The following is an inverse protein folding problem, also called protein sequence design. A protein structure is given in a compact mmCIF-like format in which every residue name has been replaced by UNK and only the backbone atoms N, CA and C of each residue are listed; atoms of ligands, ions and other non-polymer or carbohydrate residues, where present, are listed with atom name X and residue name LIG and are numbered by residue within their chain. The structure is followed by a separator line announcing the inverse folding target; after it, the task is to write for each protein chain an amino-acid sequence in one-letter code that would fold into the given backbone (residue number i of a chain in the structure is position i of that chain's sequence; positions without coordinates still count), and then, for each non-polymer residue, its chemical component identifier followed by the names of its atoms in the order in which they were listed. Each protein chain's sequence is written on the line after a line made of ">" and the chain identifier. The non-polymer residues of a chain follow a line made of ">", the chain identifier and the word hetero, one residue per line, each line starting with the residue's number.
data_IF_893723873823
#
_entry.id   IF_893723873823
#
_cell.length_a   1.000
_cell.length_b   1.000
_cell.length_c   1.000
_cell.angle_alpha   90.00
_cell.angle_beta   90.00
_cell.angle_gamma   90.00
#
_symmetry.space_group_name_H-M   'P 1'
#
loop_
_entity.id
_entity.type
_entity.pdbx_description
1 polymer ?
#
# COMPACT_ATOMS: atom_id res chain seq x y z
N UNK A 1 -46.48 3.68 -66.85
CA UNK A 1 -45.68 2.27 -66.13
C UNK A 1 -44.87 2.25 -65.74
N UNK A 2 -43.61 1.85 -66.66
CA UNK A 2 -42.45 0.99 -66.48
C UNK A 2 -41.41 1.72 -65.14
N UNK A 3 -41.63 2.97 -65.39
CA UNK A 3 -40.61 4.10 -64.28
C UNK A 3 -41.48 4.18 -63.13
N UNK A 4 -42.71 4.31 -62.69
CA UNK A 4 -43.31 3.45 -61.72
C UNK A 4 -43.03 2.26 -60.91
N UNK A 5 -42.67 1.52 -61.76
CA UNK A 5 -42.42 -0.15 -60.99
C UNK A 5 -41.16 -0.08 -61.01
N UNK A 6 -40.06 0.75 -61.66
CA UNK A 6 -38.25 0.64 -61.69
C UNK A 6 -38.25 1.07 -59.93
N UNK A 7 -39.28 2.53 -59.86
CA UNK A 7 -38.81 3.25 -58.57
C UNK A 7 -39.53 2.67 -57.48
N UNK A 8 -40.45 1.68 -57.54
CA UNK A 8 -41.03 1.00 -56.26
C UNK A 8 -40.29 -0.14 -56.23
N UNK A 9 -39.18 -1.16 -56.88
CA UNK A 9 -38.08 -2.27 -56.94
C UNK A 9 -37.21 -1.23 -56.13
N UNK A 10 -36.91 -0.34 -56.62
CA UNK A 10 -35.42 0.14 -55.93
C UNK A 10 -35.87 0.80 -54.84
N UNK A 11 -36.88 1.60 -54.25
CA UNK A 11 -37.50 1.88 -52.82
C UNK A 11 -37.16 0.85 -52.13
N UNK A 12 -37.68 -1.01 -52.55
CA UNK A 12 -37.97 -2.16 -51.66
C UNK A 12 -36.40 -2.43 -51.76
N UNK A 13 -35.83 -2.41 -52.52
CA UNK A 13 -34.18 -2.91 -52.76
C UNK A 13 -33.65 -1.89 -51.23
N UNK A 14 -33.53 -0.60 -51.41
CA UNK A 14 -33.32 0.22 -50.66
C UNK A 14 -33.45 -0.29 -48.97
N UNK A 15 -34.83 -0.40 -48.97
CA UNK A 15 -35.56 -0.76 -47.68
C UNK A 15 -34.93 -2.12 -46.70
N UNK A 16 -34.79 -2.78 -47.74
CA UNK A 16 -33.96 -4.31 -47.41
C UNK A 16 -32.20 -4.08 -47.39
N UNK A 17 -31.75 -3.16 -47.74
CA UNK A 17 -30.41 -3.01 -47.07
C UNK A 17 -30.15 -2.20 -46.40
N UNK A 18 -31.13 -1.02 -45.98
CA UNK A 18 -30.72 -0.42 -44.75
C UNK A 18 -31.61 -1.52 -43.52
N UNK A 19 -32.40 -2.61 -43.72
CA UNK A 19 -32.49 -3.69 -42.62
C UNK A 19 -30.98 -4.48 -42.49
N UNK A 20 -30.69 -5.00 -43.43
CA UNK A 20 -29.36 -5.46 -43.57
C UNK A 20 -28.19 -4.63 -43.00
N UNK A 21 -28.36 -3.47 -43.63
CA UNK A 21 -27.10 -2.85 -42.54
C UNK A 21 -27.38 -2.99 -40.90
N UNK A 22 -28.46 -2.67 -40.60
CA UNK A 22 -29.29 -2.48 -39.14
C UNK A 22 -28.70 -3.57 -38.59
N UNK A 23 -28.97 -4.79 -39.06
CA UNK A 23 -28.74 -5.96 -38.54
C UNK A 23 -27.20 -6.58 -38.28
N UNK A 24 -26.43 -6.59 -39.61
CA UNK A 24 -25.26 -6.30 -39.57
C UNK A 24 -24.34 -5.48 -38.74
N UNK A 25 -24.77 -4.47 -38.01
CA UNK A 25 -24.20 -3.88 -37.18
C UNK A 25 -24.63 -3.98 -36.08
N UNK A 26 -25.64 -4.41 -35.39
CA UNK A 26 -26.47 -4.99 -34.17
C UNK A 26 -25.72 -6.64 -33.85
N UNK A 27 -25.32 -7.39 -35.08
CA UNK A 27 -24.91 -8.26 -34.59
C UNK A 27 -22.65 -8.30 -34.76
N UNK A 28 -22.24 -7.10 -35.04
CA UNK A 28 -21.12 -6.74 -34.73
C UNK A 28 -21.03 -6.49 -33.61
N UNK A 29 -21.89 -5.54 -32.65
CA UNK A 29 -22.10 -4.73 -31.58
C UNK A 29 -22.48 -5.77 -30.36
N UNK A 30 -22.71 -6.89 -30.87
CA UNK A 30 -23.52 -8.09 -30.16
C UNK A 30 -22.26 -9.16 -29.83
N UNK A 31 -21.17 -9.36 -31.20
CA UNK A 31 -19.54 -9.66 -31.01
C UNK A 31 -18.80 -9.34 -30.32
N UNK A 32 -18.51 -8.14 -30.53
CA UNK A 32 -17.49 -7.22 -30.00
C UNK A 32 -17.78 -7.64 -27.96
N UNK A 33 -19.28 -7.16 -27.92
CA UNK A 33 -19.23 -7.09 -25.97
C UNK A 33 -19.19 -8.25 -25.88
N UNK A 34 -19.72 -9.68 -26.73
CA UNK A 34 -18.85 -11.32 -26.18
C UNK A 34 -17.45 -10.90 -26.00
N UNK A 35 -16.77 -10.66 -26.95
CA UNK A 35 -15.07 -10.50 -26.71
C UNK A 35 -14.52 -9.66 -25.49
N UNK A 36 -15.52 -8.52 -25.38
CA UNK A 36 -14.81 -7.92 -24.11
C UNK A 36 -15.22 -8.79 -23.09
N UNK A 37 -16.15 -9.67 -22.80
CA UNK A 37 -16.48 -10.23 -21.80
C UNK A 37 -15.70 -11.63 -21.52
N UNK A 38 -15.17 -11.73 -22.63
CA UNK A 38 -14.16 -13.02 -22.57
C UNK A 38 -12.58 -12.73 -22.32
N UNK A 39 -12.15 -11.19 -22.87
CA UNK A 39 -10.94 -10.77 -22.20
C UNK A 39 -10.99 -10.71 -20.53
N UNK A 40 -12.29 -10.04 -20.04
CA UNK A 40 -12.56 -9.69 -18.68
C UNK A 40 -12.52 -11.20 -17.85
N UNK A 41 -12.98 -11.99 -18.34
CA UNK A 41 -12.82 -13.30 -17.73
C UNK A 41 -11.54 -14.01 -17.75
N UNK A 42 -11.16 -13.65 -18.74
CA UNK A 42 -9.49 -13.97 -19.20
C UNK A 42 -8.15 -13.96 -17.65
N UNK A 43 -8.88 -12.30 -17.44
CA UNK A 43 -7.60 -11.48 -16.46
C UNK A 43 -8.20 -12.05 -14.50
N UNK A 44 -9.66 -12.31 -14.61
CA UNK A 44 -10.00 -12.99 -13.17
C UNK A 44 -9.33 -14.27 -13.32
N UNK A 45 -9.14 -14.99 -14.08
CA UNK A 45 -8.23 -16.61 -14.48
C UNK A 45 -7.07 -16.47 -13.98
N UNK A 46 -6.07 -15.59 -14.90
CA UNK A 46 -4.94 -15.22 -14.56
C UNK A 46 -4.64 -14.42 -12.68
N UNK A 47 -5.55 -13.83 -12.50
CA UNK A 47 -5.39 -13.34 -11.07
C UNK A 47 -5.68 -14.60 -10.49
N UNK A 48 -6.73 -15.01 -10.23
CA UNK A 48 -7.04 -16.56 -9.68
C UNK A 48 -5.83 -17.59 -9.45
N UNK A 49 -4.92 -17.27 -10.81
CA UNK A 49 -3.59 -18.96 -10.28
C UNK A 49 -2.93 -17.81 -9.67
N UNK A 50 -2.29 -15.95 -10.06
CA UNK A 50 -0.87 -15.73 -9.40
C UNK A 50 -1.98 -15.41 -7.63
N UNK A 51 -3.15 -15.79 -7.24
CA UNK A 51 -3.17 -15.89 -6.04
C UNK A 51 -2.76 -17.02 -5.25
N UNK A 52 -3.42 -17.99 -6.07
CA UNK A 52 -2.93 -19.68 -5.50
C UNK A 52 -1.27 -19.62 -4.99
N UNK A 53 -1.17 -19.33 -6.72
CA UNK A 53 0.40 -19.26 -6.24
C UNK A 53 0.87 -18.26 -4.86
N UNK A 54 0.55 -17.14 -4.48
CA UNK A 54 0.65 -16.74 -3.41
C UNK A 54 0.15 -17.04 -2.17
N UNK A 55 -0.95 -17.99 -1.87
CA UNK A 55 -1.31 -18.62 -1.10
C UNK A 55 -0.29 -19.63 -0.33
N UNK A 56 0.31 -20.88 -1.85
CA UNK A 56 1.38 -21.80 -1.07
C UNK A 56 2.78 -21.21 -0.99
N UNK A 57 2.84 -20.11 -1.75
CA UNK A 57 4.05 -19.52 -1.24
C UNK A 57 4.46 -18.94 0.43
N UNK A 58 2.95 -18.24 0.93
CA UNK A 58 2.69 -17.82 2.62
C UNK A 58 2.92 -19.39 3.22
N UNK A 59 1.80 -20.13 2.49
CA UNK A 59 2.14 -21.73 3.53
C UNK A 59 3.36 -22.14 3.76
N UNK A 60 4.34 -22.31 2.41
CA UNK A 60 5.60 -22.99 2.20
C UNK A 60 6.67 -21.84 3.61
N UNK A 61 6.56 -20.70 3.38
CA UNK A 61 7.25 -19.41 4.27
C UNK A 61 6.60 -19.46 5.50
N UNK A 62 5.66 -19.86 5.92
CA UNK A 62 4.89 -19.94 7.18
C UNK A 62 5.38 -21.32 8.04
N UNK A 63 5.45 -22.49 7.17
CA UNK A 63 6.06 -23.78 7.63
C UNK A 63 7.67 -23.41 7.94
N UNK A 64 8.50 -22.51 6.99
CA UNK A 64 9.90 -22.36 7.48
C UNK A 64 9.83 -22.04 8.81
N UNK A 65 9.01 -20.74 9.10
CA UNK A 65 9.43 -20.29 10.33
C UNK A 65 8.92 -20.73 11.73
N UNK A 66 7.92 -21.83 11.56
CA UNK A 66 7.60 -22.31 12.34
C UNK A 66 8.65 -23.59 12.42
N UNK A 67 9.37 -24.14 11.51
CA UNK A 67 10.03 -24.76 11.73
C UNK A 67 11.99 -24.25 12.51
N UNK A 68 11.66 -23.33 12.02
CA UNK A 68 13.42 -22.37 12.82
C UNK A 68 12.71 -22.02 14.57
N UNK A 69 11.57 -21.77 14.93
CA UNK A 69 11.00 -21.50 15.94
C UNK A 69 10.95 -22.55 16.72
N UNK A 70 11.22 -23.63 16.49
CA UNK A 70 11.13 -25.38 16.98
C UNK A 70 12.43 -25.34 17.26
N UNK A 71 13.21 -25.10 16.52
CA UNK A 71 14.82 -25.09 16.43
C UNK A 71 15.30 -24.42 17.36
N UNK A 72 14.82 -23.18 17.38
CA UNK A 72 15.60 -22.32 18.30
C UNK A 72 14.93 -22.22 19.76
N UNK A 73 14.12 -23.12 20.16
CA UNK A 73 13.33 -23.73 21.51
C UNK A 73 14.22 -24.75 21.85
N UNK A 74 14.17 -25.73 20.79
CA UNK A 74 15.21 -26.66 21.43
C UNK A 74 16.67 -26.57 21.75
N UNK A 75 17.32 -25.51 21.03
CA UNK A 75 18.33 -25.20 21.58
C UNK A 75 18.47 -24.16 22.52
N UNK A 76 17.70 -23.29 23.14
CA UNK A 76 17.54 -22.76 23.90
C UNK A 76 17.19 -23.88 25.22
N UNK A 77 16.29 -24.70 25.27
CA UNK A 77 16.48 -26.12 26.19
C UNK A 77 17.12 -26.91 26.34
N UNK A 78 18.40 -26.85 25.59
CA UNK A 78 19.77 -27.60 25.49
C UNK A 78 20.59 -26.26 26.36
N UNK A 79 20.52 -25.18 26.51
CA UNK A 79 21.07 -24.44 27.09
C UNK A 79 20.89 -24.31 28.22
N UNK A 80 19.41 -24.39 28.46
CA UNK A 80 19.11 -24.38 29.82
C UNK A 80 19.28 -25.29 30.72
N UNK A 81 19.30 -26.78 30.08
CA UNK A 81 19.91 -28.08 31.20
C UNK A 81 21.36 -27.98 30.63
N UNK A 82 22.07 -27.25 30.10
CA UNK A 82 23.77 -26.81 30.42
C UNK A 82 23.87 -26.03 31.58
N UNK A 83 23.35 -24.95 31.37
CA UNK A 83 23.40 -23.93 32.29
C UNK A 83 22.59 -24.65 34.18
N UNK A 84 21.83 -25.39 34.32
CA UNK A 84 21.20 -26.10 35.29
C UNK A 84 22.75 -26.98 35.70
N UNK A 85 22.72 -27.67 34.61
CA UNK A 85 24.51 -29.00 34.87
C UNK A 85 25.58 -28.13 35.92
N UNK A 86 26.00 -26.79 35.17
CA UNK A 86 27.25 -25.81 35.61
C UNK A 86 26.43 -25.67 36.89
N UNK A 87 25.38 -24.78 36.91
CA UNK A 87 24.90 -24.66 38.56
C UNK A 87 25.55 -25.65 39.33
N UNK A 88 24.40 -26.68 39.08
CA UNK A 88 24.96 -28.08 39.89
C UNK A 88 26.27 -28.15 40.39
N UNK A 89 26.99 -28.55 39.31
CA UNK A 89 28.34 -28.48 39.81
C UNK A 89 29.58 -27.44 40.53
N UNK A 90 28.92 -26.20 40.42
CA UNK A 90 29.49 -24.80 41.24
C UNK A 90 29.24 -25.14 41.70
N UNK A 91 27.85 -25.54 42.79
CA UNK A 91 27.10 -25.63 44.04
C UNK A 91 28.16 -27.28 44.67
N UNK A 92 28.48 -27.53 43.78
CA UNK A 92 29.27 -28.98 44.80
C UNK A 92 30.73 -28.65 44.44
N UNK A 93 31.14 -27.99 43.96
CA UNK A 93 32.66 -27.34 44.39
C UNK A 93 32.69 -26.20 45.40
N UNK A 94 31.39 -25.90 45.56
CA UNK A 94 31.53 -24.30 46.58
C UNK A 94 31.27 -25.19 47.75
N UNK A 95 31.03 -26.59 48.34
CA UNK A 95 30.81 -27.39 49.31
C UNK A 95 31.84 -28.05 49.82
N UNK A 96 32.72 -28.30 48.74
CA UNK A 96 33.78 -28.97 48.58
C UNK A 96 35.08 -28.04 49.06
N UNK A 97 34.97 -26.82 48.44
CA UNK A 97 36.55 -25.97 48.91
C UNK A 97 35.69 -25.30 50.04
N UNK A 98 35.33 -25.80 51.19
CA UNK A 98 34.89 -25.27 52.50
C UNK A 98 34.36 -23.70 52.38
N UNK A 99 34.32 -22.96 51.30
CA UNK A 99 33.90 -21.39 50.85
C UNK A 99 32.54 -21.45 51.60
N UNK A 100 32.98 -20.89 52.94
CA UNK A 100 31.96 -20.51 53.88
C UNK A 100 31.07 -19.15 53.14
N UNK A 101 29.88 -19.30 52.74
CA UNK A 101 28.40 -18.63 51.94
C UNK A 101 29.25 -16.93 52.63
N UNK A 102 29.66 -16.27 51.30
CA UNK A 102 30.02 -14.93 51.69
C UNK A 102 28.62 -14.58 51.78
N UNK A 103 28.36 -14.55 52.82
CA UNK A 103 27.31 -13.67 53.11
C UNK A 103 27.35 -12.69 52.44
N UNK A 104 27.00 -12.24 51.66
CA UNK A 104 26.39 -10.71 50.88
C UNK A 104 26.31 -9.72 52.17
N UNK A 105 27.54 -9.16 51.76
CA UNK A 105 27.35 -7.32 52.99
C UNK A 105 26.20 -7.12 52.64
N UNK A 106 25.17 -7.03 53.98
CA UNK A 106 23.87 -6.43 53.68
C UNK A 106 23.79 -5.02 53.07
N UNK A 107 25.36 -4.38 52.97
CA UNK A 107 25.53 -2.86 52.71
C UNK A 107 25.13 -2.22 51.19
N UNK A 108 24.47 -3.69 50.43
CA UNK A 108 24.04 -2.67 49.07
C UNK A 108 21.98 -2.49 49.04
N UNK A 109 21.83 -2.92 50.28
CA UNK A 109 20.09 -2.76 50.52
C UNK A 109 19.93 -1.86 50.31
N UNK A 110 20.67 -0.29 50.49
CA UNK A 110 20.21 1.07 50.53
C UNK A 110 20.07 1.74 49.00
N UNK A 111 20.34 1.41 47.69
CA UNK A 111 20.09 1.73 46.48
C UNK A 111 18.38 1.26 45.93
N UNK A 112 17.41 1.85 47.15
CA UNK A 112 16.02 1.80 46.71
C UNK A 112 15.58 1.55 44.98
N UNK A 113 15.20 0.63 44.48
CA UNK A 113 14.90 0.59 43.41
C UNK A 113 13.14 2.05 43.40
N UNK A 114 14.23 2.87 42.83
CA UNK A 114 13.48 4.26 42.48
C UNK A 114 11.96 3.50 41.66
N UNK A 115 10.58 3.72 41.92
CA UNK A 115 9.50 2.61 41.17
C UNK A 115 9.49 3.00 39.77
N UNK A 116 10.88 2.29 38.92
CA UNK A 116 10.14 2.70 37.12
C UNK A 116 8.97 1.84 37.25
N UNK A 117 7.97 2.54 37.58
CA UNK A 117 7.04 1.94 36.13
C UNK A 117 7.22 1.34 35.15
N UNK A 118 6.22 -0.09 35.01
CA UNK A 118 6.69 -0.97 33.78
C UNK A 118 6.14 -0.28 32.97
N UNK A 119 6.50 0.92 31.89
CA UNK A 119 6.30 0.98 30.67
C UNK A 119 6.52 -0.04 29.75
N UNK A 120 5.68 -0.83 29.20
CA UNK A 120 5.41 -1.99 28.79
C UNK A 120 5.86 -1.78 27.45
N UNK A 121 7.12 -1.26 26.71
CA UNK A 121 6.97 -0.60 25.61
C UNK A 121 8.66 -1.34 25.21
N UNK A 122 9.51 -1.87 26.22
CA UNK A 122 10.92 -1.65 25.80
C UNK A 122 11.04 -3.29 25.16
N UNK A 123 10.85 -3.79 24.94
CA UNK A 123 11.12 -5.23 24.30
C UNK A 123 10.80 -5.31 22.69
N UNK A 124 10.43 -4.32 22.13
CA UNK A 124 10.34 -4.13 20.57
C UNK A 124 11.36 -3.36 19.79
N UNK A 125 12.14 -2.87 20.94
CA UNK A 125 13.49 -1.97 20.39
C UNK A 125 14.62 -2.26 19.69
N UNK A 126 15.53 -3.49 20.68
CA UNK A 126 17.00 -4.15 20.97
C UNK A 126 16.80 -5.26 19.95
N UNK A 127 15.57 -5.67 19.21
CA UNK A 127 16.01 -6.52 17.94
C UNK A 127 16.48 -5.89 16.40
N UNK A 128 16.68 -4.76 16.41
CA UNK A 128 16.80 -3.53 14.91
C UNK A 128 18.10 -3.40 15.35
N UNK A 129 19.05 -3.37 16.22
CA UNK A 129 19.69 -2.65 15.58
C UNK A 129 21.32 -3.93 15.63
N UNK A 130 21.47 -4.77 15.34
CA UNK A 130 22.48 -5.52 14.84
C UNK A 130 22.34 -6.28 13.64
N UNK A 131 21.52 -5.67 12.80
CA UNK A 131 22.18 -6.30 11.48
C UNK A 131 22.60 -5.36 10.01
N UNK A 132 22.88 -3.89 10.59
CA UNK A 132 23.68 -2.89 10.09
C UNK A 132 25.24 -3.36 9.72
N UNK A 133 25.17 -4.36 9.25
CA UNK A 133 26.64 -4.27 8.52
C UNK A 133 27.10 -5.06 7.45
N UNK A 134 26.62 -4.44 5.64
CA UNK A 134 26.57 -4.71 4.95
C UNK A 134 25.55 -4.48 3.75
N UNK A 135 24.93 -3.32 4.27
CA UNK A 135 23.77 -2.83 3.02
C UNK A 135 24.04 -1.48 2.04
N UNK A 136 24.23 -1.62 1.12
CA UNK A 136 24.91 -0.95 0.14
C UNK A 136 23.64 0.40 0.29
N UNK A 137 23.70 1.38 0.84
CA UNK A 137 23.13 2.84 1.13
C UNK A 137 22.62 3.08 0.26
N UNK A 138 21.46 2.64 -0.16
CA UNK A 138 20.51 3.30 -1.33
C UNK A 138 19.94 4.54 -0.58
N UNK A 139 20.15 5.51 -1.51
CA UNK A 139 19.62 7.08 -0.74
C UNK A 139 18.04 7.20 -0.84
N UNK A 140 18.44 7.38 0.69
CA UNK A 140 17.38 7.23 1.60
C UNK A 140 16.79 8.77 1.62
N UNK A 141 16.01 9.00 1.05
CA UNK A 141 15.13 10.37 1.09
C UNK A 141 14.20 10.50 1.99
N UNK A 142 14.82 10.91 3.21
CA UNK A 142 14.20 11.72 4.27
C UNK A 142 12.63 12.74 3.91
N UNK A 143 11.71 11.99 3.49
CA UNK A 143 10.67 12.99 3.40
C UNK A 143 10.39 13.56 4.55
N UNK A 144 9.88 15.07 4.94
CA UNK A 144 9.71 15.82 6.13
C UNK A 144 7.86 15.50 6.28
N UNK A 145 7.60 14.39 7.43
CA UNK A 145 6.39 13.71 7.68
C UNK A 145 6.06 15.32 8.33
N UNK A 146 5.43 16.31 7.61
CA UNK A 146 4.11 17.37 7.87
C UNK A 146 3.54 16.54 9.08
N UNK A 147 3.26 16.80 10.56
CA UNK A 147 2.56 16.26 11.56
C UNK A 147 1.06 16.56 11.70
N UNK A 148 0.66 17.36 10.38
CA UNK A 148 -0.99 17.81 10.38
C UNK A 148 -1.81 16.58 9.83
N UNK A 149 -2.36 15.68 10.97
CA UNK A 149 -3.00 15.08 10.15
C UNK A 149 -4.44 15.07 9.02
N UNK A 150 -4.27 16.21 8.77
CA UNK A 150 -5.65 17.40 8.00
C UNK A 150 -5.21 17.11 6.53
N UNK A 151 -3.51 16.98 6.72
CA UNK A 151 -2.94 16.94 5.17
C UNK A 151 -3.01 15.65 4.85
N UNK A 152 -2.65 15.22 5.49
CA UNK A 152 -2.67 13.12 5.20
C UNK A 152 -4.11 12.63 5.10
N UNK A 153 -5.01 13.50 5.05
CA UNK A 153 -6.33 12.98 4.50
C UNK A 153 -7.05 13.59 3.66
N UNK A 154 -6.97 13.22 2.53
CA UNK A 154 -7.25 13.63 1.03
C UNK A 154 -8.67 13.93 1.06
N UNK A 155 -9.68 13.21 1.59
CA UNK A 155 -11.00 13.62 1.88
C UNK A 155 -11.36 14.26 2.87
N UNK A 156 -11.81 15.62 2.79
CA UNK A 156 -12.27 16.81 3.48
C UNK A 156 -13.45 16.52 3.47
N UNK A 157 -15.04 16.82 4.59
CA UNK A 157 -16.20 17.35 4.42
C UNK A 157 -16.07 18.59 3.58
N UNK A 158 -17.21 18.77 3.07
CA UNK A 158 -16.83 20.49 2.54
C UNK A 158 -16.15 21.64 3.54
N UNK A 159 -15.28 22.04 2.78
CA UNK A 159 -14.03 22.96 3.21
C UNK A 159 -13.98 23.58 1.67
N UNK A 160 -14.05 25.44 2.09
CA UNK A 160 -13.81 26.47 1.49
C UNK A 160 -12.33 26.16 0.34
N UNK A 161 -11.56 25.19 0.59
CA UNK A 161 -10.42 24.66 0.10
C UNK A 161 -10.61 23.40 -0.45
N UNK A 162 -11.92 22.88 -0.60
CA UNK A 162 -12.07 21.63 -1.26
C UNK A 162 -12.46 21.77 -2.94
N UNK A 163 -11.69 21.32 -3.63
CA UNK A 163 -11.81 20.44 -4.97
C UNK A 163 -12.85 19.69 -5.42
N UNK A 164 -13.68 19.01 -6.46
CA UNK A 164 -14.11 17.96 -6.60
C UNK A 164 -13.54 16.60 -7.28
N UNK A 165 -13.39 15.38 -6.84
CA UNK A 165 -12.84 14.34 -7.12
C UNK A 165 -12.05 14.03 -8.55
N UNK A 166 -13.28 14.99 -9.34
CA UNK A 166 -12.85 14.52 -10.77
C UNK A 166 -11.58 15.34 -11.32
N UNK A 167 -11.42 16.39 -10.80
CA UNK A 167 -10.43 17.19 -10.82
C UNK A 167 -8.99 16.70 -9.77
N UNK A 168 -9.16 16.57 -8.74
CA UNK A 168 -8.29 16.14 -8.08
C UNK A 168 -7.47 14.72 -8.46
N UNK A 169 -8.42 13.90 -8.96
CA UNK A 169 -7.64 12.51 -9.99
C UNK A 169 -7.34 13.11 -11.11
N UNK A 170 -7.57 13.97 -11.73
CA UNK A 170 -7.10 15.19 -12.95
C UNK A 170 -5.79 15.03 -12.94
N UNK A 171 -5.61 16.06 -11.45
CA UNK A 171 -3.99 16.42 -10.83
C UNK A 171 -2.78 15.38 -10.62
N UNK A 172 -3.73 14.34 -10.00
CA UNK A 172 -2.60 13.28 -9.43
C UNK A 172 -2.46 11.97 -10.23
N UNK A 173 -3.34 11.61 -11.29
CA UNK A 173 -3.24 10.71 -11.91
C UNK A 173 -2.08 10.74 -12.90
N UNK A 174 -1.79 11.55 -13.64
CA UNK A 174 -0.34 11.36 -14.51
C UNK A 174 0.94 11.41 -13.58
N UNK A 175 1.01 11.89 -12.39
CA UNK A 175 2.43 12.09 -11.49
C UNK A 175 2.13 10.38 -11.29
N UNK A 176 0.98 10.09 -10.71
CA UNK A 176 0.81 8.80 -9.93
C UNK A 176 1.31 7.91 -11.25
N UNK A 177 0.57 8.15 -12.30
CA UNK A 177 0.96 6.69 -13.42
C UNK A 177 2.78 6.48 -13.70
N UNK A 178 3.21 7.36 -13.27
CA UNK A 178 4.19 7.85 -13.60
C UNK A 178 5.33 6.57 -13.03
N UNK A 179 5.26 6.73 -11.51
CA UNK A 179 5.63 6.27 -10.35
C UNK A 179 5.12 4.62 -9.64
N UNK A 180 3.53 4.70 -10.28
CA UNK A 180 3.13 3.28 -10.25
C UNK A 180 3.02 3.23 -8.92
N UNK A 181 3.12 1.63 -8.61
CA UNK A 181 2.97 0.59 -7.48
C UNK A 181 4.39 0.63 -7.04
N UNK A 182 5.92 1.31 -7.63
CA UNK A 182 6.83 1.60 -7.00
C UNK A 182 7.26 3.18 -5.94
N UNK A 183 5.75 3.30 -5.88
CA UNK A 183 6.17 4.16 -4.42
C UNK A 183 6.95 3.66 -3.51
N UNK A 184 7.90 4.09 -2.72
CA UNK A 184 8.30 3.64 -1.54
C UNK A 184 7.42 3.38 -0.69
N UNK A 185 6.69 2.42 -0.11
CA UNK A 185 6.20 2.27 0.84
C UNK A 185 6.18 3.23 1.85
N UNK A 186 5.90 4.73 1.70
CA UNK A 186 5.97 5.79 2.23
C UNK A 186 5.83 5.42 3.83
N UNK A 187 6.91 5.75 4.47
CA UNK A 187 7.06 5.29 6.21
C UNK A 187 5.78 5.91 6.56
N UNK A 188 4.72 5.90 6.82
CA UNK A 188 3.23 6.01 7.32
C UNK A 188 3.15 4.89 7.78
N UNK A 189 4.08 4.47 9.51
CA UNK A 189 3.87 3.42 10.59
C UNK A 189 2.39 3.71 10.63
N UNK A 190 1.95 5.06 10.68
CA UNK A 190 0.74 5.22 11.20
C UNK A 190 -0.86 4.61 9.84
N UNK A 191 -1.47 3.66 10.85
CA UNK A 191 -2.45 3.49 9.65
C UNK A 191 -4.24 4.44 9.68
N UNK A 192 -4.19 5.05 9.01
CA UNK A 192 -5.14 6.12 8.54
C UNK A 192 -6.46 5.59 8.26
N UNK A 193 -7.49 5.91 8.97
CA UNK A 193 -9.11 5.62 8.73
C UNK A 193 -9.23 6.55 7.89
N UNK A 194 -10.29 6.19 6.75
CA UNK A 194 -10.85 6.62 5.39
C UNK A 194 -12.50 6.58 5.95
N UNK A 195 -12.32 7.77 5.91
CA UNK A 195 -14.24 8.02 6.82
C UNK A 195 -15.04 7.43 5.32
N UNK A 196 -14.93 7.64 4.34
CA UNK A 196 -15.88 7.25 3.20
C UNK A 196 -16.09 5.34 2.82
N UNK A 197 -14.60 4.84 3.21
CA UNK A 197 -14.40 3.54 2.76
C UNK A 197 -14.67 2.53 4.38
N UNK A 198 -15.04 3.55 5.82
CA UNK A 198 -14.87 3.07 7.12
C UNK A 198 -13.61 1.91 7.49
N UNK A 199 -12.62 2.09 6.88
CA UNK A 199 -11.72 1.37 6.95
C UNK A 199 -10.43 1.58 7.07
N UNK A 200 -9.11 0.70 7.48
CA UNK A 200 -7.72 1.41 7.63
C UNK A 200 -7.02 1.18 6.27
N UNK A 201 -6.60 1.97 6.36
CA UNK A 201 -5.36 2.19 5.01
C UNK A 201 -3.68 2.55 5.60
N UNK A 202 -2.77 1.56 4.93
CA UNK A 202 -1.52 1.83 4.53
C UNK A 202 -1.00 2.80 3.63
N UNK A 203 -1.58 2.75 2.70
CA UNK A 203 -1.29 3.79 1.25
C UNK A 203 -2.65 4.15 0.88
N UNK A 204 -2.37 5.75 1.22
CA UNK A 204 -3.15 6.44 1.15
C UNK A 204 -3.36 6.76 -0.21
N UNK A 205 -2.76 6.88 -0.71
CA UNK A 205 -2.79 7.15 -2.35
C UNK A 205 -3.19 6.19 -3.22
N UNK A 206 -2.66 4.84 -2.98
CA UNK A 206 -3.07 3.52 -3.44
C UNK A 206 -4.20 3.68 -3.23
N UNK A 207 -4.81 3.56 -2.39
CA UNK A 207 -6.51 3.79 -1.88
C UNK A 207 -7.57 5.02 -2.55
N UNK A 208 -6.54 5.73 -2.35
CA UNK A 208 -7.52 6.75 -3.06
C UNK A 208 -7.52 6.99 -4.43
N UNK A 209 -7.17 5.79 -5.36
CA UNK A 209 -7.07 5.60 -6.47
C UNK A 209 -7.75 4.53 -6.89
N UNK A 210 -8.43 3.62 -5.97
CA UNK A 210 -8.85 2.33 -5.80
C UNK A 210 -10.32 2.76 -6.05
N UNK A 211 -10.98 1.53 -7.32
CA UNK A 211 -11.96 1.69 -7.93
C UNK A 211 -13.41 1.93 -6.66
N UNK A 212 -13.56 1.14 -5.31
CA UNK A 212 -14.44 1.23 -4.37
C UNK A 212 -14.11 2.87 -3.37
N UNK A 213 -13.12 3.55 -3.75
CA UNK A 213 -12.97 4.40 -2.82
C UNK A 213 -13.95 5.38 -4.21
N UNK A 214 -13.08 5.43 -4.91
CA UNK A 214 -13.81 6.26 -6.04
C UNK A 214 -15.63 6.45 -5.97
N UNK A 215 -16.11 5.02 -6.32
CA UNK A 215 -17.38 5.14 -6.63
C UNK A 215 -17.73 5.50 -5.24
N UNK A 216 -17.76 5.19 -4.30
CA UNK A 216 -18.00 5.82 -2.56
C UNK A 216 -18.12 7.30 -2.40
N UNK A 217 -16.98 7.58 -2.58
CA UNK A 217 -16.66 9.45 -2.39
C UNK A 217 -17.67 10.03 -3.83
N UNK A 218 -17.91 9.62 -5.07
CA UNK A 218 -18.83 9.98 -5.64
C UNK A 218 -20.12 9.98 -5.78
N UNK A 219 -20.66 8.94 -4.88
CA UNK A 219 -22.01 8.72 -4.23
C UNK A 219 -22.33 9.62 -3.32
N UNK A 220 -21.41 10.01 -2.66
CA UNK A 220 -21.59 10.82 -1.31
C UNK A 220 -21.46 12.56 -1.84
N UNK A 221 -20.68 12.59 -2.69
CA UNK A 221 -20.69 13.94 -3.23
C UNK A 221 -19.60 14.49 -2.48
N UNK A 222 -18.90 13.65 -2.20
CA UNK A 222 -17.77 14.36 -1.21
C UNK A 222 -16.45 14.86 -1.94
N UNK A 223 -16.01 15.62 -1.21
CA UNK A 223 -14.57 16.28 -1.94
C UNK A 223 -13.42 16.27 -0.90
N UNK A 224 -12.45 16.57 -2.41
CA UNK A 224 -10.83 16.44 -1.68
C UNK A 224 -10.32 17.76 -1.67
N UNK A 225 -9.58 17.53 -0.24
CA UNK A 225 -8.69 19.00 0.01
C UNK A 225 -8.01 19.23 -1.05
N UNK A 226 -8.01 20.28 -1.46
CA UNK A 226 -6.78 21.04 -2.49
C UNK A 226 -5.36 21.03 -1.59
N UNK A 227 -5.45 21.34 -0.34
CA UNK A 227 -3.72 21.27 0.70
C UNK A 227 -3.36 19.52 0.33
N UNK A 228 -4.10 18.80 0.93
CA UNK A 228 -3.79 17.74 0.53
C UNK A 228 -3.55 17.41 -0.76
N UNK A 229 -4.81 17.28 -2.11
CA UNK A 229 -3.68 17.37 -3.13
C UNK A 229 -2.50 17.91 -3.51
N UNK A 230 -2.26 18.66 -3.20
CA UNK A 230 -0.81 19.46 -3.45
C UNK A 230 0.21 19.10 -2.91
N UNK A 231 0.43 18.81 -1.64
CA UNK A 231 1.50 17.91 -0.81
C UNK A 231 0.71 16.28 -1.15
N UNK A 232 0.35 15.98 -1.35
CA UNK A 232 0.59 14.37 -2.59
C UNK A 232 1.31 14.32 -3.76
N UNK A 233 0.63 15.42 -4.53
CA UNK A 233 1.77 15.77 -5.80
C UNK A 233 2.47 16.27 -5.95
N UNK A 234 3.21 16.91 -4.95
CA UNK A 234 4.91 17.46 -4.70
C UNK A 234 5.71 15.89 -3.82
N UNK A 235 4.75 14.97 -3.24
CA UNK A 235 5.57 13.82 -2.79
C UNK A 235 5.34 12.72 -4.10
N UNK A 236 4.82 12.71 -4.73
CA UNK A 236 4.67 11.72 -6.20
C UNK A 236 5.71 12.48 -7.40
N UNK A 237 5.92 13.92 -7.43
CA UNK A 237 6.65 14.05 -8.11
C UNK A 237 8.50 14.21 -7.81
N UNK A 238 8.53 13.92 -6.71
CA UNK A 238 9.75 13.65 -5.82
C UNK A 238 10.19 12.48 -5.86
N UNK A 239 9.37 11.09 -5.20
CA UNK A 239 9.38 9.68 -5.99
C UNK A 239 9.86 9.73 -7.11
N UNK A 240 9.00 10.14 -7.93
CA UNK A 240 9.49 10.37 -9.81
C UNK A 240 10.52 10.79 -9.91
N UNK A 241 11.12 11.64 -9.54
CA UNK A 241 12.38 12.67 -9.46
C UNK A 241 13.61 11.50 -9.27
N UNK A 242 13.24 10.53 -8.18
CA UNK A 242 14.38 9.58 -6.97
C UNK A 242 14.33 8.32 -7.85
N UNK A 243 13.35 8.18 -8.91
CA UNK A 243 13.83 6.68 -9.80
C UNK A 243 14.98 6.80 -10.61
N UNK A 244 16.26 6.25 -10.47
CA UNK A 244 17.14 6.30 -11.58
C UNK A 244 17.12 5.62 -12.65
N UNK A 245 17.06 6.54 -13.66
CA UNK A 245 16.74 5.99 -15.04
C UNK A 245 15.53 6.26 -15.90
N UNK A 246 14.95 6.93 -15.96
CA UNK A 246 13.74 7.65 -17.17
C UNK A 246 14.02 9.35 -16.83
N UNK A 247 14.59 9.55 -17.83
CA UNK A 247 14.80 11.29 -18.77
C UNK A 247 13.47 11.46 -18.82
N UNK A 248 13.23 12.47 -17.71
CA UNK A 248 12.14 13.03 -17.67
C UNK A 248 12.37 13.98 -18.98
N UNK A 249 10.70 14.15 -20.05
CA UNK A 249 10.34 14.77 -21.18
C UNK A 249 10.00 15.98 -19.74
N UNK A 250 10.49 17.09 -20.04
CA UNK A 250 9.69 18.23 -18.71
C UNK A 250 8.45 18.42 -19.43
N UNK A 251 7.52 18.42 -18.94
CA UNK A 251 6.43 19.16 -18.89
C UNK A 251 5.97 20.15 -18.45
N UNK A 252 6.61 21.39 -19.03
CA UNK A 252 6.40 22.43 -18.40
C UNK A 252 4.58 22.74 -18.27
N UNK A 253 4.15 22.70 -16.95
CA UNK A 253 3.21 23.17 -16.37
C UNK A 253 3.26 24.51 -16.36
N UNK A 254 2.45 25.29 -17.56
CA UNK A 254 1.96 26.40 -17.68
C UNK A 254 1.26 26.89 -16.70
N UNK A 255 1.40 27.71 -15.86
CA UNK A 255 0.79 28.47 -14.62
C UNK A 255 -0.37 29.22 -15.75
N UNK A 256 -1.36 29.32 -15.72
CA UNK A 256 -2.57 30.24 -16.47
C UNK A 256 -2.68 31.22 -15.34
N UNK A 257 -1.56 32.73 -15.64
CA UNK A 257 -2.23 33.69 -14.97
C UNK A 257 -3.15 33.69 -15.36
N UNK A 258 -4.13 34.83 -14.25
CA UNK A 258 -5.57 35.11 -14.81
C UNK A 258 -4.97 36.83 -15.32
N UNK A 259 -5.43 36.53 -16.60
CA UNK A 259 -6.02 38.32 -17.40
C UNK A 259 -6.81 38.99 -16.63
N UNK A 260 -6.14 39.90 -15.98
CA UNK A 260 -7.35 41.26 -15.06
C UNK A 260 -7.84 41.81 -16.48
N UNK A 261 -9.17 41.89 -16.76
CA UNK A 261 -9.79 42.50 -17.39
C UNK A 261 -9.65 44.17 -17.07
N UNK A 262 -9.49 44.84 -18.35
CA UNK A 262 -9.43 46.33 -18.24
C UNK A 262 -10.54 46.75 -19.34
#
# INVERSE_FOLDING_TARGET
>A
AEVAELKQQLQKKEDMFQRACRYARETELRAERAENLLDSKQGILENAKYNEELEMRISCLTAQLDGERRKSNEDREKDRKRIDELTKQIKGKAQREGVRHLQYSPHLQQLQPEEVQPSLEMEQQESLEKEEAGYVKKPEVALTVTEDPAILQLCQPDTNDSISLDDALGQLRPSYAQVGDKLPMMTIFKRVKCDHCERFVRNIIGHFFSEEHIEKVRASGGRVSQTGVQHWLNELQQAAAAVPGKRMDTIRVQQLQPEEEG
#
